data_IF_626244814855
#
_entry.id   IF_626244814855
#
_cell.length_a   1.000
_cell.length_b   1.000
_cell.length_c   1.000
_cell.angle_alpha   90.00
_cell.angle_beta   90.00
_cell.angle_gamma   90.00
#
_symmetry.space_group_name_H-M   'P 1'
#
loop_
_entity.id
_entity.type
_entity.pdbx_description
1 polymer ?
#
# COMPACT_ATOMS: atom_id res chain seq x y z
N UNK A 1 8.40 -1.67 18.34
CA UNK A 1 9.34 -0.54 18.12
C UNK A 1 9.17 0.31 17.50
N UNK A 2 9.93 1.88 17.12
CA UNK A 2 9.08 3.07 16.48
C UNK A 2 10.48 3.12 14.86
N UNK A 3 9.97 2.53 14.10
CA UNK A 3 10.18 2.36 12.70
C UNK A 3 11.47 3.51 12.48
N UNK A 4 11.07 5.01 12.57
CA UNK A 4 11.03 6.22 12.10
C UNK A 4 11.36 7.05 13.03
N UNK A 5 11.52 7.12 14.53
CA UNK A 5 11.73 7.64 15.64
C UNK A 5 10.78 9.55 15.23
N UNK A 6 9.97 9.20 14.60
CA UNK A 6 8.57 10.52 14.93
C UNK A 6 7.90 10.32 15.64
N UNK A 7 7.21 11.53 16.18
CA UNK A 7 5.69 11.75 16.47
C UNK A 7 4.83 11.76 15.62
N UNK A 8 3.46 11.68 16.15
CA UNK A 8 2.45 10.94 15.40
C UNK A 8 2.11 11.64 14.12
N UNK A 9 2.18 13.19 14.48
CA UNK A 9 1.89 14.00 13.47
C UNK A 9 2.64 14.03 12.23
N UNK A 10 3.90 13.86 12.96
CA UNK A 10 4.98 13.82 11.37
C UNK A 10 4.82 12.23 11.09
N UNK A 11 4.69 11.32 11.64
CA UNK A 11 4.02 9.89 10.57
C UNK A 11 2.82 9.87 10.15
N UNK A 12 2.07 11.30 10.28
CA UNK A 12 0.21 10.57 9.81
C UNK A 12 1.12 11.53 8.47
N UNK A 13 1.81 12.98 8.35
CA UNK A 13 2.23 13.60 7.02
C UNK A 13 2.99 12.62 6.50
N UNK A 14 3.84 12.08 7.04
CA UNK A 14 5.18 11.39 6.37
C UNK A 14 3.90 10.19 5.15
N UNK A 15 2.97 9.63 5.99
CA UNK A 15 2.36 8.61 5.27
C UNK A 15 1.91 9.63 4.14
N UNK A 16 1.01 10.28 4.28
CA UNK A 16 0.41 11.20 3.12
C UNK A 16 1.32 11.80 2.31
N UNK A 17 2.26 12.05 2.24
CA UNK A 17 3.55 12.44 1.52
C UNK A 17 3.56 11.62 0.82
N UNK A 18 4.22 9.85 1.15
CA UNK A 18 4.84 8.74 0.60
C UNK A 18 3.44 8.46 -0.20
N UNK A 19 2.39 8.53 -0.22
CA UNK A 19 0.89 8.00 -0.82
C UNK A 19 1.29 8.74 -1.92
N UNK A 20 0.85 10.50 -1.66
CA UNK A 20 0.92 11.19 -2.64
C UNK A 20 2.15 11.54 -3.87
N UNK A 21 3.25 10.62 -3.43
CA UNK A 21 4.34 10.78 -4.47
C UNK A 21 4.04 9.46 -4.88
N UNK A 22 3.87 8.17 -5.07
CA UNK A 22 3.56 7.02 -5.34
C UNK A 22 2.30 7.22 -6.54
N UNK A 23 1.55 8.13 -6.15
CA UNK A 23 0.34 8.71 -7.15
C UNK A 23 0.50 9.46 -7.99
N UNK A 24 1.15 10.58 -7.53
CA UNK A 24 1.75 11.06 -9.06
C UNK A 24 2.74 10.47 -10.34
N UNK A 25 3.97 9.63 -9.60
CA UNK A 25 4.77 8.54 -9.90
C UNK A 25 3.72 7.34 -10.98
N UNK A 26 3.01 6.74 -10.44
CA UNK A 26 2.48 5.65 -10.79
C UNK A 26 1.32 6.27 -12.27
N UNK A 27 0.70 7.70 -11.99
CA UNK A 27 -0.44 8.25 -13.36
C UNK A 27 0.51 8.86 -14.19
N UNK A 28 1.68 9.18 -13.52
CA UNK A 28 2.48 9.99 -14.69
C UNK A 28 3.32 8.81 -15.50
N UNK A 29 3.56 7.58 -15.53
CA UNK A 29 3.68 6.49 -16.19
C UNK A 29 2.96 5.84 -16.85
N UNK A 30 1.72 5.73 -16.41
CA UNK A 30 0.85 4.44 -16.98
C UNK A 30 -0.28 5.33 -17.05
N UNK A 31 -0.93 6.71 -17.08
CA UNK A 31 -2.26 7.57 -17.09
C UNK A 31 -3.29 6.54 -16.62
N UNK A 32 -2.86 5.84 -15.36
CA UNK A 32 -3.75 5.08 -14.55
C UNK A 32 -3.76 5.81 -13.32
N UNK A 33 -4.85 5.35 -12.46
CA UNK A 33 -5.22 5.89 -11.00
C UNK A 33 -4.29 4.76 -9.87
N UNK A 34 -3.70 5.18 -9.11
CA UNK A 34 -2.87 4.37 -8.03
C UNK A 34 -3.76 3.90 -7.06
N UNK A 35 -3.71 2.85 -6.77
CA UNK A 35 -4.63 2.03 -5.63
C UNK A 35 -6.18 1.75 -6.67
N UNK A 36 -6.33 1.59 -7.72
CA UNK A 36 -7.87 1.64 -8.08
C UNK A 36 -7.77 0.07 -8.30
N UNK A 37 -8.60 -0.94 -7.62
CA UNK A 37 -8.50 -1.82 -7.79
C UNK A 37 -8.53 -2.68 -9.24
N UNK A 38 -9.23 -1.99 -9.74
CA UNK A 38 -9.18 -2.74 -11.22
C UNK A 38 -7.75 -2.66 -12.31
N UNK A 39 -6.85 -1.95 -11.40
CA UNK A 39 -5.26 -1.97 -12.04
C UNK A 39 -4.73 -3.27 -11.71
N UNK A 40 -4.56 -3.74 -10.37
CA UNK A 40 -4.16 -5.02 -9.73
C UNK A 40 -5.29 -6.30 -9.91
N UNK A 41 -4.80 -7.45 -9.82
CA UNK A 41 -4.78 -8.79 -9.79
C UNK A 41 -5.18 -8.95 -8.34
N UNK A 42 -4.57 -8.34 -7.40
CA UNK A 42 -5.21 -8.84 -6.26
C UNK A 42 -5.28 -7.49 -5.00
N UNK A 43 -5.94 -6.75 -4.37
CA UNK A 43 -6.07 -5.90 -3.11
C UNK A 43 -6.19 -6.38 -2.10
N UNK A 44 -5.54 -6.87 -0.93
CA UNK A 44 -5.79 -7.13 0.66
C UNK A 44 -5.65 -6.14 1.45
N UNK A 45 -6.25 -5.98 2.52
CA UNK A 45 -6.73 -5.06 4.23
C UNK A 45 -5.94 -6.07 4.83
N UNK A 46 -4.55 -6.14 5.07
CA UNK A 46 -4.07 -6.53 6.19
C UNK A 46 -4.56 -6.13 7.30
N UNK A 47 -4.79 -5.15 7.93
CA UNK A 47 -5.55 -4.57 9.48
C UNK A 47 -7.07 -5.35 9.59
N UNK A 48 -7.67 -6.13 8.43
CA UNK A 48 -8.66 -6.74 9.10
C UNK A 48 -8.30 -8.18 8.80
N UNK A 49 -7.55 -8.81 7.82
CA UNK A 49 -7.03 -10.22 8.02
C UNK A 49 -5.76 -10.59 7.88
N UNK A 50 -5.25 -9.72 8.55
CA UNK A 50 -3.48 -10.04 9.38
C UNK A 50 -2.21 -10.53 8.10
N UNK A 51 -1.52 -10.28 8.50
CA UNK A 51 -0.57 -10.48 7.78
C UNK A 51 0.10 -12.25 7.68
N UNK A 52 -0.17 -12.91 8.24
CA UNK A 52 -0.16 -14.42 7.98
C UNK A 52 -0.86 -14.50 7.28
N UNK A 53 -2.61 -14.40 7.01
CA UNK A 53 -3.93 -14.15 5.98
C UNK A 53 -3.11 -13.96 4.64
N UNK A 54 -2.96 -12.60 4.68
CA UNK A 54 -2.48 -12.23 2.95
C UNK A 54 -1.53 -12.88 2.66
N UNK A 55 -0.61 -13.17 3.24
CA UNK A 55 0.87 -14.12 3.14
C UNK A 55 0.35 -15.53 2.16
N UNK A 56 -0.44 -16.44 2.66
CA UNK A 56 -1.10 -17.47 2.70
C UNK A 56 -2.25 -17.10 1.10
N UNK A 57 -3.03 -15.86 1.24
CA UNK A 57 -3.88 -15.56 -0.07
C UNK A 57 -2.91 -15.50 -1.11
N UNK A 58 -1.93 -14.87 -1.22
CA UNK A 58 -0.88 -14.58 -2.30
C UNK A 58 -0.10 -15.76 -2.48
N UNK A 59 0.46 -16.61 -1.93
CA UNK A 59 0.76 -17.64 -2.09
C UNK A 59 0.17 -18.65 -2.88
N UNK A 60 -1.38 -19.00 -2.79
CA UNK A 60 -2.48 -19.59 -3.32
C UNK A 60 -2.38 -19.33 -4.50
N UNK A 61 -2.40 -17.46 -4.77
CA UNK A 61 -2.93 -17.18 -6.32
C UNK A 61 -1.68 -17.29 -6.98
N UNK A 62 -0.17 -17.40 -6.72
CA UNK A 62 1.00 -18.09 -7.22
C UNK A 62 0.61 -19.34 -7.72
N UNK A 63 0.81 -19.22 -9.40
CA UNK A 63 1.42 -20.82 -10.16
C UNK A 63 1.91 -21.33 -9.21
#
# INVERSE_FOLDING_TARGET
MRLYHVEEKEAVKMMADTDKRRMTNYSFYTDQKWGKASNYTLCLNSSQLGYDRCEKIIVECSK
#
